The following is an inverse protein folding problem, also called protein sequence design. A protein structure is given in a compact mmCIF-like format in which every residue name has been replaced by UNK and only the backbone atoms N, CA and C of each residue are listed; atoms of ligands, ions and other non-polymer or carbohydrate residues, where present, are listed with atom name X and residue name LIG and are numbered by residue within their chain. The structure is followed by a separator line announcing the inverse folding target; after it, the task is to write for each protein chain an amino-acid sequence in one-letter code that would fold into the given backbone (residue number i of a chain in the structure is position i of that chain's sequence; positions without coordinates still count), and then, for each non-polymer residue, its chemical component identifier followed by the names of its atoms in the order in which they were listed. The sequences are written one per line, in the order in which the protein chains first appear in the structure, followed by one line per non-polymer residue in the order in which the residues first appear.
data_IF_031319626465
#
_entry.id   IF_031319626465
#
_cell.length_a   1.000
_cell.length_b   1.000
_cell.length_c   1.000
_cell.angle_alpha   90.00
_cell.angle_beta   90.00
_cell.angle_gamma   90.00
#
_symmetry.space_group_name_H-M   'P 1'
#
loop_
_entity.id
_entity.type
_entity.pdbx_description
1 polymer ?
#
# COMPACT_ATOMS: atom_id res chain seq x y z
N UNK A 1 -16.81 2.96 -2.30
CA UNK A 1 -15.77 2.08 -1.59
C UNK A 1 -15.48 2.75 -0.57
N UNK A 2 -15.86 1.91 0.63
CA UNK A 2 -15.02 2.73 2.00
C UNK A 2 -13.64 2.65 2.30
N UNK A 3 -13.80 3.52 3.25
CA UNK A 3 -11.72 3.71 3.14
C UNK A 3 -12.20 4.46 4.30
N UNK A 4 -10.85 3.72 5.40
CA UNK A 4 -10.47 4.43 6.83
C UNK A 4 -8.83 4.62 6.98
N UNK A 5 -8.44 4.74 8.18
CA UNK A 5 -7.10 4.45 8.53
C UNK A 5 -6.92 4.70 10.28
N UNK A 6 -5.68 3.84 10.27
CA UNK A 6 -5.65 3.71 11.62
C UNK A 6 -3.79 3.74 11.85
N UNK A 7 -3.82 4.49 13.17
CA UNK A 7 -2.16 4.51 13.67
C UNK A 7 -1.98 3.17 14.94
N UNK A 8 -0.61 2.95 14.44
CA UNK A 8 -0.37 1.67 15.17
C UNK A 8 0.99 1.51 15.48
N UNK A 9 1.30 2.03 16.67
CA UNK A 9 3.02 2.65 17.21
C UNK A 9 3.10 2.23 18.41
N UNK A 10 2.43 0.88 18.93
CA UNK A 10 1.94 0.60 20.26
C UNK A 10 3.34 -0.47 19.96
N UNK A 11 4.34 -1.08 21.07
CA UNK A 11 5.38 -1.82 21.64
C UNK A 11 5.04 -3.46 21.15
N UNK A 12 3.80 -3.32 20.56
CA UNK A 12 3.73 -4.99 20.07
C UNK A 12 3.15 -5.15 18.45
N UNK A 13 3.04 -3.64 18.31
CA UNK A 13 2.94 -3.80 17.01
C UNK A 13 3.66 -3.61 15.94
N UNK A 14 3.12 -3.93 14.41
CA UNK A 14 3.95 -4.60 13.50
C UNK A 14 5.11 -3.43 13.07
N UNK A 15 6.46 -3.71 12.77
CA UNK A 15 7.39 -2.85 12.54
C UNK A 15 8.29 -3.29 11.40
N UNK A 16 8.81 -2.14 10.83
CA UNK A 16 9.51 -2.58 9.66
C UNK A 16 10.89 -2.44 9.41
N UNK A 17 11.86 -2.71 9.40
CA UNK A 17 13.81 -3.11 9.28
C UNK A 17 13.61 -2.28 7.99
N UNK A 18 14.04 -1.34 7.41
CA UNK A 18 14.80 -1.50 6.07
C UNK A 18 16.51 -1.03 6.05
N UNK A 19 16.61 -1.86 4.97
CA UNK A 19 16.12 -2.27 3.93
C UNK A 19 16.12 -3.72 4.58
N UNK A 20 14.24 -4.53 4.31
CA UNK A 20 14.10 -6.13 4.81
C UNK A 20 14.73 -6.94 4.13
N UNK A 21 14.94 -8.51 4.71
CA UNK A 21 15.58 -9.42 3.78
C UNK A 21 14.65 -10.59 4.99
N UNK A 22 14.14 -11.42 3.87
CA UNK A 22 13.78 -13.04 4.80
C UNK A 22 14.96 -14.28 4.87
N UNK A 23 15.98 -13.72 4.52
CA UNK A 23 17.58 -14.41 4.94
C UNK A 23 18.22 -14.19 3.50
N UNK A 24 19.00 -15.08 3.08
CA UNK A 24 19.89 -14.79 2.01
C UNK A 24 19.43 -15.31 0.89
N UNK A 25 18.50 -16.34 0.43
CA UNK A 25 18.05 -16.47 -0.63
C UNK A 25 16.29 -15.94 -0.70
N UNK A 26 15.82 -15.33 0.01
CA UNK A 26 14.48 -15.48 0.69
C UNK A 26 13.97 -13.71 0.14
N UNK A 27 12.76 -13.33 -0.11
CA UNK A 27 12.44 -12.07 -0.60
C UNK A 27 12.92 -10.97 0.09
N UNK A 28 13.50 -9.96 -0.63
CA UNK A 28 14.01 -8.75 0.30
C UNK A 28 13.61 -7.12 -0.43
N UNK A 29 13.89 -6.29 0.24
CA UNK A 29 13.29 -4.87 -0.47
C UNK A 29 14.09 -4.96 -1.65
N UNK A 30 13.42 -4.65 -2.40
CA UNK A 30 14.05 -3.56 -3.91
C UNK A 30 13.50 -2.33 -4.04
N UNK A 31 14.92 -1.78 -4.25
CA UNK A 31 14.66 -0.07 -4.73
C UNK A 31 13.84 0.03 -5.93
N UNK A 32 12.24 -0.06 -6.36
CA UNK A 32 11.75 -0.10 -7.55
C UNK A 32 12.19 1.22 -7.84
N UNK A 33 11.82 2.37 -7.30
CA UNK A 33 12.50 3.96 -7.99
C UNK A 33 13.87 4.14 -8.28
N UNK A 34 15.01 3.49 -7.78
CA UNK A 34 15.92 3.41 -8.62
C UNK A 34 16.25 2.58 -9.60
N UNK A 35 15.70 1.13 -9.37
CA UNK A 35 16.12 -0.16 -9.97
C UNK A 35 14.60 -0.51 -10.72
N UNK A 36 13.99 0.41 -11.29
CA UNK A 36 12.50 -0.02 -12.14
C UNK A 36 12.64 -1.63 -12.58
N UNK A 37 13.67 -1.72 -13.23
CA UNK A 37 13.77 -3.62 -13.48
C UNK A 37 13.78 -4.39 -12.75
N UNK A 38 14.08 -4.65 -11.42
CA UNK A 38 13.36 -4.93 -10.16
C UNK A 38 11.86 -5.80 -10.53
N UNK A 39 11.12 -4.74 -10.86
CA UNK A 39 9.91 -5.41 -10.64
C UNK A 39 9.60 -6.27 -11.49
N UNK A 40 10.38 -7.16 -12.19
CA UNK A 40 9.91 -8.54 -12.42
C UNK A 40 10.61 -9.68 -11.84
N UNK A 41 11.56 -9.37 -10.72
CA UNK A 41 11.89 -9.98 -9.56
C UNK A 41 10.98 -10.89 -8.41
N UNK A 42 9.96 -9.34 -8.31
CA UNK A 42 8.41 -9.46 -7.11
C UNK A 42 7.58 -10.72 -8.19
N UNK A 43 7.20 -11.58 -7.39
CA UNK A 43 6.52 -12.87 -7.38
C UNK A 43 5.05 -12.54 -7.27
N UNK A 44 4.82 -11.56 -6.57
CA UNK A 44 3.48 -10.91 -6.48
C UNK A 44 3.41 -9.90 -8.00
N UNK A 45 4.12 -8.77 -8.16
CA UNK A 45 3.85 -8.82 -9.72
C UNK A 45 3.59 -9.34 -10.73
N UNK A 46 4.27 -10.77 -10.92
CA UNK A 46 4.58 -11.34 -12.02
C UNK A 46 3.02 -12.52 -11.87
N UNK A 47 2.98 -12.59 -10.99
CA UNK A 47 1.75 -13.41 -10.34
C UNK A 47 0.06 -12.84 -10.59
N UNK A 48 0.21 -11.53 -10.41
CA UNK A 48 -0.76 -10.00 -10.47
C UNK A 48 -0.65 -9.44 -11.15
N UNK A 49 -0.92 -8.83 -12.43
CA UNK A 49 -0.83 -7.57 -13.37
C UNK A 49 -1.00 -6.44 -12.66
N UNK A 50 -1.84 -6.27 -12.44
CA UNK A 50 -2.86 -4.67 -11.89
C UNK A 50 -1.48 -4.64 -10.61
N UNK A 51 -1.36 -5.49 -9.55
CA UNK A 51 -0.66 -5.05 -8.66
C UNK A 51 1.27 -4.60 -9.25
N UNK A 52 1.28 -5.34 -10.14
CA UNK A 52 2.50 -5.06 -10.81
C UNK A 52 2.62 -3.14 -11.54
N UNK A 53 1.26 -3.30 -12.12
CA UNK A 53 1.17 -1.95 -12.49
C UNK A 53 0.97 -0.52 -11.70
N UNK A 54 0.38 -0.95 -10.60
CA UNK A 54 0.28 0.12 -9.43
C UNK A 54 1.60 0.14 -8.58
N UNK A 55 2.38 -0.99 -8.63
CA UNK A 55 4.08 -0.95 -8.29
C UNK A 55 5.11 0.33 -8.83
N UNK A 56 4.75 -0.35 -10.20
CA UNK A 56 5.48 0.59 -11.27
C UNK A 56 4.89 2.01 -10.99
N UNK A 57 3.61 2.28 -10.72
CA UNK A 57 3.24 3.81 -10.98
C UNK A 57 2.98 4.23 -9.80
N UNK A 58 3.28 3.80 -8.70
CA UNK A 58 3.88 4.51 -6.96
C UNK A 58 5.33 4.79 -7.20
N UNK A 59 6.32 3.91 -7.74
CA UNK A 59 7.60 4.23 -8.25
C UNK A 59 8.46 5.10 -9.38
N UNK A 60 6.79 5.19 -9.96
CA UNK A 60 7.70 6.46 -10.98
C UNK A 60 7.90 7.60 -10.82
N UNK A 61 8.93 8.64 -11.38
CA UNK A 61 9.37 9.94 -11.06
C UNK A 61 7.83 10.64 -11.39
N UNK A 62 7.44 11.56 -10.85
CA UNK A 62 7.70 12.02 -9.74
C UNK A 62 7.14 12.20 -8.81
N UNK A 63 6.56 10.73 -8.39
CA UNK A 63 5.94 10.43 -7.48
C UNK A 63 6.69 10.61 -5.60
N UNK A 64 5.87 11.37 -4.42
CA UNK A 64 6.28 11.27 -3.21
C UNK A 64 6.46 9.72 -2.30
N UNK A 65 5.97 8.87 -3.07
CA UNK A 65 5.83 7.33 -2.19
C UNK A 65 7.01 6.37 -3.05
N UNK A 66 7.17 5.52 -2.60
CA UNK A 66 8.41 4.58 -3.17
C UNK A 66 7.76 3.44 -1.80
N UNK A 67 7.70 2.09 -2.85
CA UNK A 67 7.33 0.77 -2.37
C UNK A 67 8.38 -0.10 -1.34
N UNK A 68 7.81 -0.69 -0.25
CA UNK A 68 8.83 -1.77 0.51
C UNK A 68 8.64 -3.05 0.40
N UNK A 69 7.07 -3.63 0.58
CA UNK A 69 6.94 -4.95 0.27
C UNK A 69 5.48 -4.94 0.28
N UNK A 70 5.21 -5.95 -0.58
CA UNK A 70 3.75 -6.26 -0.87
C UNK A 70 3.30 -7.71 -0.82
N UNK A 71 1.91 -8.08 -0.49
CA UNK A 71 1.26 -9.55 -0.83
C UNK A 71 -0.04 -9.52 -1.72
N UNK A 72 -0.54 -10.30 -2.41
CA UNK A 72 -1.93 -10.21 -2.69
C UNK A 72 -2.46 -11.93 -2.53
N UNK A 73 -3.86 -11.84 -2.40
CA UNK A 73 -4.35 -13.07 -1.90
C UNK A 73 -5.79 -13.09 -2.32
N UNK A 74 -6.55 -14.50 -2.87
CA UNK A 74 -7.78 -14.61 -2.50
C UNK A 74 -8.10 -15.24 -1.15
N UNK A 75 -9.31 -15.37 -0.81
CA UNK A 75 -10.11 -15.60 0.18
C UNK A 75 -11.38 -15.36 0.37
N UNK A 76 -12.13 -16.97 0.61
CA UNK A 76 -13.68 -16.78 1.23
C UNK A 76 -14.02 -16.56 2.23
N UNK A 77 -13.42 -15.87 3.77
CA UNK A 77 -13.27 -15.64 4.93
C UNK A 77 -13.48 -14.43 4.97
N UNK A 78 -15.31 -13.99 4.69
CA UNK A 78 -15.56 -12.49 5.03
C UNK A 78 -15.55 -12.09 6.94
N UNK A 79 -15.21 -11.38 7.50
CA UNK A 79 -15.68 -10.94 8.23
C UNK A 79 -16.99 -10.25 8.35
N UNK A 80 -17.63 -10.55 9.98
CA UNK A 80 -18.97 -10.02 9.91
C UNK A 80 -18.92 -8.38 9.44
N UNK A 81 -18.15 -7.45 9.73
CA UNK A 81 -18.04 -6.24 9.47
C UNK A 81 -17.65 -5.94 7.64
N UNK A 82 -17.40 -6.82 6.82
CA UNK A 82 -17.37 -7.05 5.84
C UNK A 82 -18.89 -7.88 5.06
N UNK A 83 -19.94 -8.15 6.05
CA UNK A 83 -20.86 -8.53 5.15
C UNK A 83 -21.87 -7.78 4.71
N UNK A 84 -21.77 -6.27 4.64
CA UNK A 84 -22.23 -4.95 4.12
C UNK A 84 -22.19 -4.99 2.31
N UNK A 85 -21.38 -5.91 1.86
CA UNK A 85 -20.97 -6.09 0.69
C UNK A 85 -21.67 -6.58 0.09
N UNK A 86 -22.17 -8.06 0.83
CA UNK A 86 -23.10 -8.89 0.69
C UNK A 86 -22.32 -9.98 -0.51
N UNK A 87 -21.04 -10.54 -0.17
CA UNK A 87 -20.13 -10.73 -1.25
C UNK A 87 -20.15 -12.17 -0.61
N UNK A 88 -19.54 -13.23 -1.41
CA UNK A 88 -19.02 -14.47 -0.80
C UNK A 88 -17.72 -14.89 -1.18
N UNK A 89 -16.66 -13.79 -2.02
CA UNK A 89 -15.42 -13.75 -1.97
C UNK A 89 -14.83 -12.70 -1.62
N UNK A 90 -13.41 -12.52 -1.52
CA UNK A 90 -12.59 -11.36 -1.18
C UNK A 90 -11.01 -11.75 -2.01
N UNK A 91 -10.96 -10.33 -2.78
CA UNK A 91 -9.63 -10.82 -3.19
C UNK A 91 -8.91 -9.49 -2.54
N UNK A 92 -7.77 -9.67 -1.38
CA UNK A 92 -6.67 -8.58 -0.98
C UNK A 92 -5.23 -8.29 -1.31
N UNK A 93 -4.91 -7.44 -0.85
CA UNK A 93 -3.43 -7.03 -1.22
C UNK A 93 -3.01 -5.98 -0.04
N UNK A 94 -1.84 -6.04 0.25
CA UNK A 94 -1.23 -5.16 1.26
C UNK A 94 0.07 -4.96 0.12
N UNK A 95 0.16 -3.19 0.80
CA UNK A 95 1.54 -2.65 0.37
C UNK A 95 1.96 -1.12 0.96
N UNK A 96 3.14 -2.45 1.56
CA UNK A 96 4.18 -1.08 2.84
C UNK A 96 4.76 0.23 1.65
N UNK A 97 4.08 1.35 1.92
CA UNK A 97 4.92 2.38 1.45
C UNK A 97 5.63 3.30 2.62
N UNK A 98 6.65 4.09 1.75
CA UNK A 98 7.34 4.94 2.19
C UNK A 98 7.42 6.68 1.91
N UNK A 99 7.54 7.29 1.99
CA UNK A 99 8.08 8.90 1.62
C UNK A 99 9.50 8.51 0.77
N UNK A 100 9.44 9.30 -0.48
CA UNK A 100 10.50 8.95 -1.21
C UNK A 100 11.57 10.23 -0.37
N UNK A 101 11.48 11.18 -0.13
CA UNK A 101 11.99 12.28 0.65
C UNK A 101 12.78 11.64 1.89
N UNK A 102 13.56 11.73 1.90
CA UNK A 102 14.71 11.22 3.53
C UNK A 102 13.86 11.95 4.75
N UNK A 103 13.47 13.45 4.74
CA UNK A 103 13.13 13.86 5.54
C UNK A 103 11.47 13.39 6.31
N UNK A 104 10.93 13.47 5.22
CA UNK A 104 9.57 12.89 5.46
C UNK A 104 9.27 11.23 6.10
N UNK A 105 10.27 10.65 6.12
CA UNK A 105 9.75 9.50 6.41
C UNK A 105 10.07 9.55 8.09
N UNK A 106 10.38 10.41 8.41
CA UNK A 106 10.34 10.62 10.13
C UNK A 106 9.15 11.57 11.14
N UNK A 107 8.84 12.11 10.10
CA UNK A 107 7.57 13.08 9.89
C UNK A 107 5.91 12.08 10.30
N UNK A 108 5.90 11.50 11.37
CA UNK A 108 3.88 11.28 11.92
C UNK A 108 3.24 12.26 11.08
N UNK A 109 3.47 13.76 11.53
CA UNK A 109 2.13 14.70 10.92
C UNK A 109 2.45 14.51 9.01
N UNK A 110 3.30 14.26 8.20
CA UNK A 110 2.89 13.95 6.99
C UNK A 110 2.26 12.77 6.49
N UNK A 111 3.01 12.00 7.51
CA UNK A 111 1.91 10.68 7.13
C UNK A 111 0.38 10.71 7.50
N UNK A 112 0.18 11.05 8.59
CA UNK A 112 -1.09 11.54 9.04
C UNK A 112 -1.58 12.69 7.82
N UNK A 113 -1.11 13.33 7.57
CA UNK A 113 -1.96 14.18 6.49
C UNK A 113 -1.98 13.33 4.74
N UNK A 114 -1.13 12.68 4.84
CA UNK A 114 -1.03 11.53 3.32
C UNK A 114 -2.44 10.49 3.55
N UNK A 115 -2.83 10.21 5.03
CA UNK A 115 -4.03 8.84 4.77
C UNK A 115 -4.73 10.01 4.96
N UNK A 116 -4.82 10.53 5.57
CA UNK A 116 -5.97 11.58 5.34
C UNK A 116 -6.86 12.18 4.24
N UNK A 117 -5.61 12.99 3.31
CA UNK A 117 -6.03 13.19 1.86
C UNK A 117 -6.31 12.16 1.29
N UNK A 118 -6.09 10.67 1.23
CA UNK A 118 -5.96 9.70 0.29
C UNK A 118 -7.61 9.02 0.79
N UNK A 119 -7.43 9.19 2.25
CA UNK A 119 -9.15 8.46 2.51
C UNK A 119 -10.21 9.55 2.24
N UNK A 120 -9.89 10.40 1.83
CA UNK A 120 -11.01 12.02 1.43
C UNK A 120 -11.45 11.75 0.20
N UNK A 121 -9.98 11.48 -0.80
CA UNK A 121 -9.80 11.13 -2.31
C UNK A 121 -11.31 9.74 -2.52
N UNK A 122 -10.67 8.67 -1.65
CA UNK A 122 -11.48 7.39 -2.18
C UNK A 122 -12.89 7.46 -1.72
N UNK A 123 -13.57 8.11 -0.47
CA UNK A 123 -14.38 8.39 0.40
C UNK A 123 -15.49 9.00 -1.15
N UNK A 124 -14.91 9.80 -2.06
CA UNK A 124 -15.34 10.65 -3.23
C UNK A 124 -15.61 10.18 -3.90
N UNK A 125 -15.14 8.58 -4.48
CA UNK A 125 -15.65 7.80 -5.51
C UNK A 125 -16.78 7.14 -5.75
N UNK A 126 -17.46 7.11 -7.07
CA UNK A 126 -18.74 6.30 -6.90
C UNK A 126 -18.67 4.55 -6.10
N UNK A 127 -19.76 4.58 -5.24
CA UNK A 127 -19.86 3.27 -4.45
C UNK A 127 -19.24 1.79 -4.91
N UNK A 128 -18.67 1.21 -5.00
CA UNK A 128 -18.07 -0.19 -5.85
C UNK A 128 -17.80 -1.16 -4.25
N UNK A 129 -18.11 -2.46 -4.41
CA UNK A 129 -17.73 -3.22 -3.50
C UNK A 129 -16.42 -3.61 -3.33
N UNK A 130 -15.41 -2.36 -2.54
CA UNK A 130 -13.98 -1.88 -2.37
C UNK A 130 -14.00 -1.64 -0.98
N UNK A 131 -12.49 -2.09 -0.03
CA UNK A 131 -12.14 -1.47 1.09
C UNK A 131 -10.80 -1.04 1.06
N UNK A 132 -10.65 -0.22 1.51
CA UNK A 132 -8.70 0.55 1.82
C UNK A 132 -9.02 0.42 3.18
N UNK A 133 -7.94 0.04 3.81
CA UNK A 133 -6.93 0.38 5.02
C UNK A 133 -5.95 0.93 5.20
N UNK A 134 -5.61 2.21 5.79
CA UNK A 134 -4.17 2.68 5.51
C UNK A 134 -3.85 2.77 7.09
N UNK A 135 -2.56 1.95 7.45
CA UNK A 135 -2.00 2.22 8.73
C UNK A 135 -0.71 2.74 8.91
N UNK A 136 -0.60 3.57 9.63
CA UNK A 136 0.75 4.24 9.94
C UNK A 136 1.24 3.83 10.89
N UNK A 137 2.42 3.01 10.56
CA UNK A 137 3.33 2.21 11.45
C UNK A 137 4.74 2.50 11.75
N UNK A 138 5.68 2.13 12.64
CA UNK A 138 7.10 1.79 12.85
C UNK A 138 7.91 1.81 12.20
N UNK A 139 8.98 2.17 11.48
CA UNK A 139 9.53 1.72 10.85
C UNK A 139 11.71 1.88 11.03
N UNK A 140 12.85 0.83 11.63
CA UNK A 140 13.79 1.04 11.78
C UNK A 140 14.16 1.13 10.44
N UNK A 141 15.46 2.63 10.24
CA UNK A 141 15.75 2.97 8.68
C UNK A 141 17.13 2.80 8.95
N UNK A 142 17.79 1.41 8.57
CA UNK A 142 19.35 1.29 8.28
C UNK A 142 20.13 2.26 7.72
N UNK A 143 20.92 3.09 7.71
CA UNK A 143 21.88 4.14 7.04
C UNK A 143 23.29 3.85 7.82
N UNK A 144 24.22 4.54 7.28
CA UNK A 144 25.73 4.74 7.42
C UNK A 144 26.05 4.85 8.38
N UNK A 145 24.99 6.10 8.95
CA UNK A 145 24.71 6.85 10.25
C UNK A 145 24.66 5.91 11.91
N UNK A 146 23.89 4.66 11.19
CA UNK A 146 23.09 4.03 12.71
C UNK A 146 21.62 4.20 12.11
N UNK A 147 20.94 2.95 12.98
CA UNK A 147 19.25 3.00 12.81
C UNK A 147 18.53 4.02 13.32
N UNK A 148 17.58 5.21 12.66
CA UNK A 148 16.87 5.83 12.92
C UNK A 148 15.85 5.78 12.75
N UNK A 149 14.67 5.94 13.60
CA UNK A 149 13.27 5.52 14.53
C UNK A 149 12.34 6.70 13.14
N UNK A 150 11.33 5.78 12.38
CA UNK A 150 10.60 6.74 11.46
C UNK A 150 9.25 5.75 11.33
N UNK A 151 8.75 6.51 10.06
CA UNK A 151 7.42 5.42 10.18
C UNK A 151 7.55 5.35 8.44
N UNK A 152 6.48 4.05 8.49
CA UNK A 152 5.81 3.78 6.86
C UNK A 152 4.07 3.88 7.41
N UNK A 153 3.37 3.08 5.84
CA UNK A 153 2.12 3.26 5.76
C UNK A 153 1.93 1.54 5.52
N UNK A 154 1.70 0.79 5.92
CA UNK A 154 0.44 -0.48 5.23
C UNK A 154 -0.72 0.11 4.93
N UNK A 155 -0.62 -0.06 3.39
CA UNK A 155 -1.97 -0.03 2.63
C UNK A 155 -2.51 -1.32 1.78
N UNK A 156 -3.59 -1.52 3.17
CA UNK A 156 -4.60 -2.98 2.97
C UNK A 156 -5.34 -2.09 1.64
N UNK A 157 -6.03 -3.59 0.85
CA UNK A 157 -6.80 -2.94 -0.31
C UNK A 157 -7.67 -4.54 -0.46
N UNK A 158 -9.01 -4.01 -0.78
CA UNK A 158 -9.81 -5.26 -0.70
C UNK A 158 -11.17 -5.23 -1.77
N UNK A 159 -11.17 -6.01 -3.08
CA UNK A 159 -12.01 -5.96 -3.68
C UNK A 159 -13.20 -7.43 -2.91
N UNK A 160 -14.89 -7.07 -3.47
CA UNK A 160 -15.69 -8.01 -3.14
C UNK A 160 -16.12 -8.24 -4.05
N UNK A 161 -17.04 -10.14 -3.67
CA UNK A 161 -17.58 -10.73 -5.19
C UNK A 161 -18.02 -11.63 -5.00
N UNK A 162 -19.35 -11.59 -5.69
CA UNK A 162 -20.07 -13.17 -5.78
C UNK A 162 -18.87 -14.14 -5.95
N UNK A 163 -17.77 -14.21 -6.80
CA UNK A 163 -16.84 -15.26 -7.10
C UNK A 163 -15.36 -14.22 -6.97
N UNK A 164 -14.29 -15.10 -7.33
CA UNK A 164 -12.94 -14.87 -7.11
C UNK A 164 -12.61 -14.19 -8.21
N UNK A 165 -13.17 -13.99 -9.42
CA UNK A 165 -12.80 -13.14 -10.53
C UNK A 165 -13.13 -12.28 -10.52
N UNK A 166 -14.49 -11.87 -10.06
CA UNK A 166 -15.68 -10.51 -9.73
C UNK A 166 -14.48 -9.85 -8.85
N UNK A 167 -14.72 -10.45 -7.68
CA UNK A 167 -13.64 -9.83 -6.34
C UNK A 167 -12.32 -9.83 -7.06
N UNK A 168 -11.43 -10.12 -7.63
CA UNK A 168 -10.07 -9.58 -8.27
C UNK A 168 -10.54 -8.31 -9.27
N UNK A 169 -11.27 -8.05 -10.13
CA UNK A 169 -11.62 -7.13 -10.97
C UNK A 169 -12.00 -6.00 -10.09
N UNK A 170 -13.13 -5.86 -8.98
CA UNK A 170 -13.35 -4.74 -8.42
C UNK A 170 -11.91 -3.90 -7.49
N UNK A 171 -11.19 -5.29 -6.81
CA UNK A 171 -9.78 -5.01 -6.61
C UNK A 171 -8.75 -4.11 -7.34
N UNK A 172 -8.71 -4.72 -8.42
CA UNK A 172 -7.72 -3.64 -9.91
C UNK A 172 -8.48 -2.56 -10.32
N UNK A 173 -9.74 -2.66 -9.96
CA UNK A 173 -10.67 -1.08 -9.90
C UNK A 173 -9.85 -0.15 -8.85
N UNK A 174 -10.54 -0.97 -7.82
CA UNK A 174 -9.63 -0.23 -6.25
C UNK A 174 -8.14 0.58 -6.36
N UNK A 175 -7.22 -0.44 -6.83
CA UNK A 175 -5.78 0.13 -7.04
C UNK A 175 -5.73 1.08 -7.83
N UNK A 176 -6.50 1.27 -8.87
CA UNK A 176 -6.23 2.73 -9.97
C UNK A 176 -6.86 3.59 -9.35
N UNK A 177 -7.97 3.40 -8.43
CA UNK A 177 -8.51 4.61 -7.58
C UNK A 177 -7.14 5.13 -6.74
N UNK A 178 -6.64 4.42 -5.96
CA UNK A 178 -5.75 4.80 -5.52
C UNK A 178 -4.47 5.33 -5.50
N UNK A 179 -4.56 4.95 -7.18
CA UNK A 179 -3.12 5.30 -7.64
C UNK A 179 -3.30 6.91 -8.12
N UNK A 180 -4.76 7.22 -9.01
CA UNK A 180 -5.23 7.69 -8.74
C UNK A 180 -5.34 9.32 -7.56
N UNK A 181 -5.28 8.90 -6.44
CA UNK A 181 -5.37 9.64 -5.34
C UNK A 181 -4.07 10.05 -4.95
N UNK A 182 -3.15 9.35 -4.91
CA UNK A 182 -1.80 9.16 -4.87
C UNK A 182 -1.32 10.33 -5.86
N UNK A 183 -1.61 10.27 -6.85
CA UNK A 183 -1.09 11.17 -8.48
C UNK A 183 -1.71 12.24 -8.07
N UNK A 184 -3.12 12.97 -7.86
CA UNK A 184 -3.67 14.07 -7.47
C UNK A 184 -2.56 14.80 -6.57
N UNK A 185 -2.65 13.94 -5.40
CA UNK A 185 -1.58 14.36 -4.06
C UNK A 185 -0.02 15.19 -4.62
N UNK A 186 0.19 14.21 -5.49
CA UNK A 186 1.61 14.68 -5.74
C UNK A 186 1.36 15.97 -6.46
N UNK A 187 0.62 16.11 -7.64
CA UNK A 187 0.67 16.94 -8.49
C UNK A 187 0.29 18.31 -7.59
N UNK A 188 -1.03 18.45 -6.84
CA UNK A 188 -0.94 19.61 -5.98
C UNK A 188 0.43 19.89 -4.43
N UNK A 189 1.52 19.08 -4.82
CA UNK A 189 2.30 19.33 -3.92
C UNK A 189 3.00 20.23 -4.47
N UNK A 190 3.21 20.40 -6.25
CA UNK A 190 4.05 20.93 -6.92
C UNK A 190 3.26 22.28 -7.41
N UNK A 191 2.28 22.34 -7.03
CA UNK A 191 1.57 23.85 -7.50
C UNK A 191 1.43 25.04 -6.65
#
# INVERSE_FOLDING_TARGET
MEADFAVELGPQDETLELPWSAGEEGPRYYDLKRQPELLLEIEEARAWPELGEFLAAVNASPNLLETAKCDAWATSEINPEEEIFGAACKFGSYVDLLFSPWASRFSFMEHEQLVKRITQLLKRVPEIPAAAELIIRRCFYHATGGVEDGFYLTFYLFGYGDDEAQARQRWGIALKLVENAIRQIAAGVNA
#
